data_IF_315100623375
#
_entry.id   IF_315100623375
#
_cell.length_a   1.000
_cell.length_b   1.000
_cell.length_c   1.000
_cell.angle_alpha   90.00
_cell.angle_beta   90.00
_cell.angle_gamma   90.00
#
_symmetry.space_group_name_H-M   'P 1'
#
loop_
_entity.id
_entity.type
_entity.pdbx_description
1 polymer ?
#
# COMPACT_ATOMS: atom_id res chain seq x y z
N UNK A 1 14.94 0.78 17.08
CA UNK A 1 14.02 1.97 16.12
C UNK A 1 12.67 1.79 15.82
N UNK A 2 11.47 2.25 16.42
CA UNK A 2 10.36 2.48 15.72
C UNK A 2 9.95 2.45 14.55
N UNK A 3 8.86 1.64 14.28
CA UNK A 3 8.90 1.90 12.50
C UNK A 3 8.29 3.21 11.92
N UNK A 4 7.87 4.20 13.17
CA UNK A 4 8.14 5.73 12.68
C UNK A 4 9.48 6.45 12.81
N UNK A 5 10.48 6.37 13.21
CA UNK A 5 11.84 6.63 13.00
C UNK A 5 12.46 6.06 11.55
N UNK A 6 11.79 4.79 11.35
CA UNK A 6 12.54 4.32 10.15
C UNK A 6 12.15 4.83 9.28
N UNK A 7 10.49 5.08 9.13
CA UNK A 7 10.22 5.91 8.29
C UNK A 7 10.72 7.05 7.54
N UNK A 8 10.86 8.05 9.63
CA UNK A 8 11.79 9.54 8.68
C UNK A 8 12.89 9.15 8.64
N UNK A 9 13.79 7.97 8.66
CA UNK A 9 15.09 7.84 8.18
C UNK A 9 14.78 7.61 6.07
N UNK A 10 14.20 7.38 6.21
CA UNK A 10 14.18 7.08 4.79
C UNK A 10 13.12 8.55 4.06
N UNK A 11 13.05 10.06 4.63
CA UNK A 11 12.73 10.98 4.73
C UNK A 11 10.80 10.89 4.57
N UNK A 12 10.40 9.95 4.99
CA UNK A 12 8.66 9.71 4.95
C UNK A 12 8.38 10.46 6.18
N UNK A 13 6.83 10.22 6.00
CA UNK A 13 5.84 10.48 7.17
C UNK A 13 4.77 9.41 7.46
N UNK A 14 4.28 8.88 7.90
CA UNK A 14 3.49 8.04 8.10
C UNK A 14 2.03 9.16 7.85
N UNK A 15 1.02 8.97 7.11
CA UNK A 15 -0.14 9.99 6.56
C UNK A 15 -1.41 9.43 7.51
N UNK A 16 -1.93 10.68 8.40
CA UNK A 16 -3.21 10.29 8.50
C UNK A 16 -3.74 9.13 7.94
N UNK A 17 -4.61 8.35 8.48
CA UNK A 17 -5.25 7.22 7.94
C UNK A 17 -6.59 8.04 7.44
N UNK A 18 -6.97 7.77 5.49
CA UNK A 18 -8.02 8.28 5.43
C UNK A 18 -9.38 7.52 5.85
N UNK A 19 -10.38 8.39 5.82
CA UNK A 19 -11.43 8.18 6.39
C UNK A 19 -12.18 7.09 5.08
N UNK A 20 -13.08 6.20 5.74
CA UNK A 20 -13.58 5.29 4.19
C UNK A 20 -14.96 6.40 3.94
N UNK A 21 -14.70 6.40 2.62
CA UNK A 21 -16.02 6.97 2.22
C UNK A 21 -17.35 6.25 1.84
N UNK A 22 -17.77 4.42 2.37
CA UNK A 22 -18.12 4.16 1.97
C UNK A 22 -18.67 2.92 3.61
N UNK A 23 -20.13 2.29 3.13
CA UNK A 23 -20.02 1.09 4.76
C UNK A 23 -18.80 -0.01 4.46
N UNK A 24 -17.35 0.33 4.86
CA UNK A 24 -16.18 -0.14 5.49
C UNK A 24 -15.43 0.33 5.99
N UNK A 25 -14.64 -0.27 6.85
CA UNK A 25 -13.51 0.52 7.81
C UNK A 25 -12.46 0.34 7.35
N UNK A 26 -11.19 1.01 7.50
CA UNK A 26 -9.96 0.95 6.83
C UNK A 26 -9.28 -0.12 6.92
N UNK A 27 -9.19 -0.21 8.20
CA UNK A 27 -8.45 -1.97 8.71
C UNK A 27 -9.24 -2.67 9.62
N UNK A 28 -8.65 -4.10 9.76
CA UNK A 28 -9.71 -4.86 10.48
C UNK A 28 -8.18 -5.91 11.08
N UNK A 29 -8.82 -5.61 12.65
CA UNK A 29 -7.80 -7.21 12.96
C UNK A 29 -8.68 -8.30 14.00
N UNK A 30 -8.41 -9.61 13.39
CA UNK A 30 -8.77 -10.93 13.18
C UNK A 30 -7.63 -12.07 13.97
N UNK A 31 -7.78 -12.17 15.46
CA UNK A 31 -6.72 -12.66 16.23
C UNK A 31 -5.56 -11.66 16.21
N UNK A 32 -4.07 -12.44 15.82
CA UNK A 32 -2.73 -11.39 15.80
C UNK A 32 -3.01 -10.91 13.89
N UNK A 33 -3.73 -11.13 13.23
CA UNK A 33 -3.75 -10.70 11.30
C UNK A 33 -4.24 -9.40 11.60
N UNK A 34 -4.14 -8.40 10.80
CA UNK A 34 -4.69 -7.14 10.57
C UNK A 34 -4.26 -7.03 8.78
N UNK A 35 -6.03 -6.49 8.51
CA UNK A 35 -5.83 -6.50 7.09
C UNK A 35 -6.56 -4.93 7.00
N UNK A 36 -5.66 -5.01 5.65
CA UNK A 36 -6.17 -3.29 5.33
C UNK A 36 -7.20 -3.42 3.67
N UNK A 37 -8.38 -2.27 4.26
CA UNK A 37 -8.74 -2.26 2.90
C UNK A 37 -8.07 -1.60 1.78
N UNK A 38 -8.55 -1.92 0.44
CA UNK A 38 -7.39 -0.77 -0.80
C UNK A 38 -7.45 0.31 -0.57
N UNK A 39 -6.00 0.47 -0.59
CA UNK A 39 -5.82 1.90 -0.46
C UNK A 39 -5.20 2.40 -1.67
N UNK A 40 -5.77 3.80 -2.00
CA UNK A 40 -5.46 4.47 -3.12
C UNK A 40 -4.39 5.09 -2.96
N UNK A 41 -3.39 5.84 -3.89
CA UNK A 41 -2.29 7.25 -3.84
C UNK A 41 -2.62 8.78 -3.36
N UNK A 42 -3.47 8.60 -2.23
CA UNK A 42 -4.08 9.56 -1.37
C UNK A 42 -3.24 10.46 -1.11
N UNK A 43 -2.89 11.88 -0.47
CA UNK A 43 -2.37 12.81 0.14
C UNK A 43 -3.52 13.89 0.30
N UNK A 44 -3.29 13.80 1.93
CA UNK A 44 -4.62 15.32 2.21
C UNK A 44 -5.87 14.80 1.78
N UNK A 45 -6.23 13.69 1.84
CA UNK A 45 -7.59 13.49 1.35
C UNK A 45 -7.81 13.33 -0.50
N UNK A 46 -6.84 14.22 -1.18
CA UNK A 46 -6.72 13.61 -2.98
C UNK A 46 -6.17 13.22 -3.31
N UNK A 47 -6.40 12.42 -4.77
CA UNK A 47 -5.94 11.38 -5.32
C UNK A 47 -4.63 12.56 -5.99
N UNK A 48 -3.59 11.92 -5.45
CA UNK A 48 -2.05 12.44 -6.13
C UNK A 48 -2.15 12.46 -7.87
N UNK A 49 -2.35 11.67 -8.19
CA UNK A 49 -2.15 11.34 -10.22
C UNK A 49 -3.62 10.45 -10.36
N UNK A 50 -4.07 10.87 -11.47
CA UNK A 50 -5.25 9.82 -12.11
C UNK A 50 -5.09 9.23 -13.44
N UNK A 51 -5.36 8.17 -13.71
CA UNK A 51 -5.09 7.73 -15.27
C UNK A 51 -4.61 6.38 -15.24
N UNK A 52 -4.66 5.91 -16.39
CA UNK A 52 -4.24 4.29 -16.66
C UNK A 52 -2.77 4.32 -16.71
N UNK A 53 -1.93 3.56 -16.28
CA UNK A 53 -0.72 3.56 -16.52
C UNK A 53 -0.48 2.51 -17.68
N UNK A 54 0.67 3.10 -18.79
CA UNK A 54 1.35 3.20 -19.32
C UNK A 54 0.25 4.10 -20.97
N UNK A 55 -0.37 4.94 -20.39
CA UNK A 55 -0.96 5.75 -21.42
C UNK A 55 -0.86 6.88 -20.69
N UNK A 56 -1.69 7.28 -19.62
CA UNK A 56 -1.47 8.77 -18.81
C UNK A 56 -0.83 9.06 -17.42
N UNK A 57 -0.49 7.63 -17.21
CA UNK A 57 0.60 7.68 -15.90
C UNK A 57 1.38 6.58 -16.49
N UNK A 58 2.91 6.97 -16.36
CA UNK A 58 4.34 5.93 -16.38
C UNK A 58 4.16 5.13 -15.41
N UNK A 59 5.06 4.35 -16.10
CA UNK A 59 5.43 2.94 -15.06
C UNK A 59 5.53 3.34 -13.72
N UNK A 60 6.93 4.45 -13.71
CA UNK A 60 8.06 5.20 -12.70
C UNK A 60 6.97 5.78 -12.12
N UNK A 61 6.11 6.41 -12.36
CA UNK A 61 5.11 7.23 -11.51
C UNK A 61 4.18 6.44 -10.79
N UNK A 62 3.81 5.64 -11.35
CA UNK A 62 2.94 4.63 -10.53
C UNK A 62 3.35 3.82 -9.48
N UNK A 63 4.74 3.33 -9.89
CA UNK A 63 5.77 3.19 -8.91
C UNK A 63 6.02 3.72 -7.44
N UNK A 64 5.99 5.08 -7.47
CA UNK A 64 5.96 6.09 -6.63
C UNK A 64 4.59 6.22 -6.09
N UNK A 65 3.59 6.08 -6.64
CA UNK A 65 2.38 6.05 -6.36
C UNK A 65 1.91 4.85 -5.25
N UNK A 66 2.42 3.61 -5.91
CA UNK A 66 2.01 2.54 -5.10
C UNK A 66 2.65 2.68 -3.65
N UNK A 67 4.02 3.31 -3.59
CA UNK A 67 4.60 3.67 -2.22
C UNK A 67 3.84 4.46 -1.69
N UNK A 68 3.14 5.40 -1.72
CA UNK A 68 2.17 5.92 -1.43
C UNK A 68 0.90 5.05 -0.65
N UNK A 69 0.51 4.12 -1.81
CA UNK A 69 -0.83 3.05 -1.26
C UNK A 69 -0.60 2.58 -0.06
N UNK A 70 0.78 2.16 0.02
CA UNK A 70 1.52 1.49 0.97
C UNK A 70 1.51 1.75 2.03
N UNK A 71 2.14 3.56 2.15
CA UNK A 71 2.26 4.51 3.58
C UNK A 71 0.83 4.48 4.32
N UNK A 72 0.02 4.39 3.24
CA UNK A 72 -1.63 4.91 3.20
C UNK A 72 -1.96 3.33 4.34
N UNK A 73 -2.06 1.95 3.86
CA UNK A 73 -1.84 1.09 4.40
C UNK A 73 -1.25 0.87 5.77
N UNK A 74 -0.26 0.92 5.74
CA UNK A 74 0.42 1.60 7.42
C UNK A 74 -0.02 2.17 8.33
N UNK A 75 -0.34 3.50 7.53
CA UNK A 75 -1.66 4.50 8.51
C UNK A 75 -2.96 3.50 9.04
N UNK A 76 -3.45 2.92 7.96
CA UNK A 76 -4.75 2.16 8.30
C UNK A 76 -4.43 1.07 9.38
N UNK A 77 -3.13 0.16 9.14
CA UNK A 77 -3.20 -0.50 10.75
C UNK A 77 -3.02 0.15 11.80
N UNK A 78 -2.53 1.32 11.80
CA UNK A 78 -1.91 2.05 12.98
C UNK A 78 -3.67 2.59 13.47
N UNK A 79 -4.65 2.33 13.17
CA UNK A 79 -6.02 2.54 13.78
C UNK A 79 -6.31 1.39 14.50
N UNK A 80 -5.81 0.14 14.38
CA UNK A 80 -6.08 -0.25 15.08
C UNK A 80 -5.07 -1.73 16.16
N UNK A 81 -4.14 -1.32 15.40
CA UNK A 81 -2.87 -2.01 16.07
C UNK A 81 -1.61 -0.73 16.51
N UNK A 82 -0.91 -1.22 17.38
CA UNK A 82 0.54 -0.45 17.14
C UNK A 82 1.60 -0.47 15.81
N UNK A 83 1.87 -0.52 15.23
CA UNK A 83 3.09 -0.48 13.98
C UNK A 83 3.92 -1.46 14.84
N UNK A 84 4.59 -0.97 15.75
CA UNK A 84 5.85 -1.59 16.22
C UNK A 84 5.58 -2.67 16.90
N UNK A 85 4.19 -3.13 16.81
CA UNK A 85 4.09 -4.61 17.12
C UNK A 85 3.55 -5.66 16.15
N UNK A 86 3.99 -5.09 14.96
CA UNK A 86 3.93 -5.67 13.53
C UNK A 86 5.48 -6.66 13.28
N UNK A 87 4.52 -7.98 13.63
CA UNK A 87 5.81 -9.04 13.11
C UNK A 87 6.61 -9.08 12.04
N UNK A 88 5.59 -9.63 10.98
CA UNK A 88 6.02 -10.16 9.46
C UNK A 88 4.99 -9.50 8.65
N UNK A 89 5.06 -8.49 7.05
CA UNK A 89 4.28 -8.70 6.31
C UNK A 89 4.04 -9.95 5.95
N UNK A 90 2.93 -10.38 5.35
CA UNK A 90 2.45 -11.90 5.53
C UNK A 90 1.74 -11.51 3.64
N UNK A 91 0.78 -10.63 3.54
CA UNK A 91 0.39 -10.99 2.00
C UNK A 91 0.19 -8.98 1.28
N UNK A 92 1.09 -9.21 -0.01
CA UNK A 92 0.47 -7.73 -0.55
C UNK A 92 -0.31 -7.94 -1.72
N UNK A 93 -1.53 -7.73 -2.23
CA UNK A 93 -2.34 -7.25 -3.30
C UNK A 93 -2.26 -6.14 -3.74
N UNK A 94 -2.09 -6.23 -4.93
CA UNK A 94 -1.76 -4.72 -6.11
C UNK A 94 -2.47 -5.06 -7.40
N UNK A 95 -3.40 -3.86 -7.66
CA UNK A 95 -3.90 -3.74 -8.29
C UNK A 95 -3.35 -2.35 -9.16
N UNK A 96 -3.33 -2.59 -10.66
CA UNK A 96 -2.98 -1.45 -11.89
C UNK A 96 -4.25 -0.95 -12.76
N UNK A 97 -4.29 0.09 -12.57
CA UNK A 97 -5.79 0.47 -13.75
C UNK A 97 -4.35 0.19 -15.10
N UNK A 98 -4.65 -0.53 -15.83
CA UNK A 98 -3.67 -0.55 -17.06
C UNK A 98 -4.48 -0.18 -18.45
N UNK A 99 -3.77 0.58 -18.89
CA UNK A 99 -3.80 0.87 -20.26
C UNK A 99 -3.62 -0.31 -21.09
N UNK A 100 -4.07 -0.83 -21.97
CA UNK A 100 -4.55 -1.81 -22.76
C UNK A 100 -2.69 -2.22 -23.36
N UNK A 101 -2.34 -3.74 -23.28
CA UNK A 101 -1.09 -4.04 -23.50
C UNK A 101 -0.14 -3.72 -22.48
N UNK A 102 -0.45 -2.70 -21.24
CA UNK A 102 1.02 -2.66 -20.37
C UNK A 102 0.80 -4.06 -19.62
N UNK A 103 1.94 -4.99 -19.39
CA UNK A 103 2.21 -5.92 -18.48
C UNK A 103 3.42 -5.60 -17.58
N UNK A 104 3.80 -4.50 -17.37
CA UNK A 104 5.04 -4.40 -16.71
C UNK A 104 4.23 -4.32 -15.16
N UNK A 105 3.08 -4.67 -14.61
CA UNK A 105 2.44 -4.63 -13.50
C UNK A 105 3.57 -4.96 -12.52
N UNK A 106 4.20 -5.97 -11.80
CA UNK A 106 5.19 -6.10 -11.23
C UNK A 106 6.28 -5.43 -10.58
N UNK A 107 6.37 -4.64 -11.66
CA UNK A 107 7.00 -3.07 -11.56
C UNK A 107 6.50 -2.22 -10.72
N UNK A 108 5.80 -1.74 -11.03
CA UNK A 108 4.63 -0.91 -10.48
C UNK A 108 4.07 -1.30 -8.47
N UNK A 109 3.79 -2.46 -8.28
CA UNK A 109 3.58 -3.22 -7.59
C UNK A 109 4.93 -3.28 -6.37
N UNK A 110 6.47 -3.00 -6.91
CA UNK A 110 7.62 -3.06 -6.45
C UNK A 110 7.71 -1.93 -5.58
N UNK A 111 7.16 -0.46 -6.17
CA UNK A 111 6.52 0.33 -5.17
C UNK A 111 5.77 0.21 -3.58
N UNK A 112 5.33 -0.47 -3.37
CA UNK A 112 4.52 -0.93 -2.12
C UNK A 112 5.45 -2.19 -1.41
N UNK A 113 6.06 -2.52 -2.16
CA UNK A 113 6.73 -3.89 -1.41
C UNK A 113 8.25 -3.42 -1.23
N UNK A 114 8.91 -2.76 -1.81
CA UNK A 114 10.15 -1.97 -1.28
C UNK A 114 9.80 -1.69 -0.46
N UNK A 115 9.49 -0.43 -0.21
CA UNK A 115 8.73 -0.02 0.86
C UNK A 115 8.61 -0.73 2.33
N UNK A 116 7.99 -1.62 2.19
CA UNK A 116 7.67 -2.72 2.96
C UNK A 116 8.90 -3.41 3.86
N UNK A 117 9.84 -3.53 2.81
CA UNK A 117 11.14 -4.70 3.41
C UNK A 117 11.75 -3.15 3.86
N UNK A 118 12.00 -2.40 3.39
CA UNK A 118 12.63 -1.34 3.93
C UNK A 118 12.60 -0.94 5.54
N UNK A 119 11.37 -0.90 5.31
CA UNK A 119 10.36 -0.43 7.15
C UNK A 119 10.97 -1.90 7.86
N UNK A 120 10.59 -3.03 7.60
CA UNK A 120 10.61 -4.55 7.93
C UNK A 120 11.40 -5.10 8.27
N UNK A 121 12.41 -4.68 7.23
CA UNK A 121 13.50 -5.63 7.13
C UNK A 121 13.33 -6.89 6.34
N UNK A 122 14.85 -7.30 5.75
CA UNK A 122 14.57 -8.53 4.64
C UNK A 122 13.86 -9.95 4.79
N UNK A 123 13.56 -10.10 6.27
CA UNK A 123 13.12 -11.55 6.58
C UNK A 123 11.61 -11.03 6.62
N UNK A 124 11.26 -9.70 7.79
CA UNK A 124 9.85 -9.65 7.88
C UNK A 124 8.85 -8.63 7.23
N UNK A 125 10.05 -8.11 6.29
CA UNK A 125 9.35 -7.52 5.13
C UNK A 125 8.57 -7.87 3.91
N UNK A 126 9.42 -9.19 3.30
CA UNK A 126 9.27 -10.33 2.20
C UNK A 126 8.05 -10.80 2.68
N UNK A 127 7.25 -10.70 1.94
CA UNK A 127 5.38 -10.98 1.73
C UNK A 127 5.08 -12.10 0.48
N UNK A 128 4.19 -12.83 0.70
CA UNK A 128 3.24 -13.26 -0.63
C UNK A 128 2.85 -12.09 -1.25
N UNK A 129 2.48 -12.43 -2.90
CA UNK A 129 2.14 -11.42 -3.52
C UNK A 129 1.14 -11.45 -4.54
N UNK A 130 0.17 -10.95 -4.75
CA UNK A 130 -0.40 -10.72 -6.26
C UNK A 130 -0.87 -9.62 -6.64
N UNK A 131 0.54 -9.51 -8.03
CA UNK A 131 0.25 -7.77 -8.79
C UNK A 131 -0.41 -8.43 -10.02
N UNK A 132 -2.14 -7.52 -10.55
CA UNK A 132 -2.39 -7.78 -11.58
C UNK A 132 -3.15 -6.52 -11.81
N UNK A 133 -3.00 -6.64 -13.16
CA UNK A 133 -3.84 -5.38 -13.99
C UNK A 133 -5.31 -5.27 -14.25
N UNK A 134 -6.19 -4.45 -14.01
CA UNK A 134 -7.78 -4.52 -13.78
C UNK A 134 -8.17 -3.44 -14.95
N UNK A 135 -9.51 -3.67 -15.09
CA UNK A 135 -10.03 -2.85 -16.09
C UNK A 135 -10.28 -1.13 -15.81
N UNK A 136 -10.91 -1.15 -14.43
CA UNK A 136 -10.75 0.25 -13.72
C UNK A 136 -10.29 0.55 -12.43
N UNK A 137 -10.19 1.11 -11.45
CA UNK A 137 -10.37 1.50 -9.77
C UNK A 137 -10.96 2.84 -10.03
N UNK A 138 -11.65 2.57 -8.51
CA UNK A 138 -12.09 3.80 -7.77
C UNK A 138 -11.13 4.90 -8.20
N UNK A 139 -12.20 5.71 -8.59
CA UNK A 139 -11.47 7.52 -9.06
C UNK A 139 -10.40 7.72 -9.97
N UNK A 140 -10.75 6.56 -10.92
CA UNK A 140 -9.59 6.69 -11.75
C UNK A 140 -8.04 6.40 -11.52
N UNK A 141 -8.06 5.78 -9.83
CA UNK A 141 -7.20 5.68 -9.54
C UNK A 141 -5.73 4.86 -10.45
N UNK A 142 -4.51 5.16 -10.66
CA UNK A 142 -3.32 4.34 -11.28
C UNK A 142 -3.05 2.78 -10.42
N UNK A 143 -3.39 2.92 -9.48
CA UNK A 143 -2.83 1.72 -8.64
C UNK A 143 -3.32 1.92 -7.19
N UNK A 144 -3.78 0.04 -6.53
CA UNK A 144 -4.54 -0.01 -5.38
C UNK A 144 -3.62 -0.97 -4.68
N UNK A 145 -3.68 -0.61 -3.53
CA UNK A 145 -2.43 -1.82 -2.71
C UNK A 145 -3.28 -2.28 -1.30
N UNK A 146 -3.79 -3.23 -1.01
CA UNK A 146 -3.88 -3.97 0.65
C UNK A 146 -2.84 -4.89 1.00
N UNK A 147 -2.69 -4.76 2.43
CA UNK A 147 -1.89 -5.46 2.75
C UNK A 147 -2.56 -6.48 4.40
N UNK A 148 -1.89 -7.07 4.45
CA UNK A 148 -1.83 -8.18 5.43
C UNK A 148 -0.71 -7.99 6.28
N UNK A 149 -1.00 -8.20 7.39
CA UNK A 149 0.80 -7.88 8.16
C UNK A 149 -0.34 -8.81 9.71
N UNK A 150 1.18 -9.42 10.10
CA UNK A 150 0.62 -10.70 11.84
C UNK A 150 1.76 -9.38 12.46
N UNK A 151 0.80 -9.71 13.93
CA UNK A 151 1.38 -9.08 14.86
C UNK A 151 1.82 -9.95 15.56
N UNK A 152 2.76 -9.47 16.66
CA UNK A 152 3.56 -10.20 17.84
C UNK A 152 2.68 -10.99 18.33
N UNK A 153 3.17 -12.14 19.30
CA UNK A 153 2.06 -12.73 20.29
C UNK A 153 2.12 -12.11 21.40
#
# INVERSE_FOLDING_TARGET
>A
MSIKEKLSALGLTLPTAAAPVAAYVPAVKSGNLVFTAGQLPVIDGKLVKEGKVGSDVSAEDAKELAQICALNALAAISLVADLDQVERVVRVGGFVNCAPGFIAIPGVVNGASELLIKVFGDVNGKHARTAVGVAELPLNAPVEIEVIVQLKN
#
